data_IF_900153221488
#
_entry.id   IF_900153221488
#
_cell.length_a   1.000
_cell.length_b   1.000
_cell.length_c   1.000
_cell.angle_alpha   90.00
_cell.angle_beta   90.00
_cell.angle_gamma   90.00
#
_symmetry.space_group_name_H-M   'P 1'
#
loop_
_entity.id
_entity.type
_entity.pdbx_description
1 polymer ?
#
# COMPACT_ATOMS: atom_id res chain seq x y z
N UNK A 1 6.65 47.57 5.88
CA UNK A 1 7.83 46.32 6.52
C UNK A 1 7.80 45.04 6.16
N UNK A 2 6.99 44.72 5.16
CA UNK A 2 6.46 43.69 4.65
C UNK A 2 7.88 43.10 3.49
N UNK A 3 8.50 43.46 3.03
CA UNK A 3 9.33 42.58 2.24
C UNK A 3 10.89 42.26 2.77
N UNK A 4 11.38 42.27 4.06
CA UNK A 4 12.26 41.87 3.94
C UNK A 4 12.84 40.78 4.54
N UNK A 5 11.54 40.34 5.04
CA UNK A 5 11.20 39.00 5.89
C UNK A 5 10.84 37.66 4.88
N UNK A 6 10.91 38.10 3.52
CA UNK A 6 11.16 36.67 2.01
C UNK A 6 12.51 36.61 1.57
N UNK A 7 13.17 37.51 1.91
CA UNK A 7 14.72 37.43 1.28
C UNK A 7 15.49 36.34 2.33
N UNK A 8 14.97 36.83 4.11
CA UNK A 8 15.68 35.80 4.29
C UNK A 8 15.06 34.39 4.84
N UNK A 9 14.13 33.72 4.42
CA UNK A 9 13.56 32.49 4.23
C UNK A 9 14.41 31.76 2.81
N UNK A 10 14.53 32.27 1.35
CA UNK A 10 15.23 31.82 0.43
C UNK A 10 16.72 31.80 0.93
N UNK A 11 17.47 31.97 1.49
CA UNK A 11 19.04 31.86 1.72
C UNK A 11 18.99 30.81 2.53
N UNK A 12 17.76 30.66 3.61
CA UNK A 12 18.45 29.53 4.62
C UNK A 12 17.89 28.42 3.56
N UNK A 13 16.94 27.94 2.31
CA UNK A 13 16.33 26.75 2.08
C UNK A 13 18.05 26.68 1.08
N UNK A 14 18.75 27.49 0.31
CA UNK A 14 19.51 27.46 -0.16
C UNK A 14 20.59 26.94 0.34
N UNK A 15 21.59 27.05 1.19
CA UNK A 15 22.18 26.54 2.80
C UNK A 15 22.67 25.03 2.65
N UNK A 16 20.58 24.54 2.90
CA UNK A 16 20.73 23.50 3.18
C UNK A 16 21.10 22.24 2.33
N UNK A 17 20.76 22.22 0.86
CA UNK A 17 20.73 22.15 -0.39
C UNK A 17 22.61 21.27 -0.70
N UNK A 18 22.95 22.40 -0.37
CA UNK A 18 24.40 22.97 -0.95
C UNK A 18 25.24 21.58 0.00
N UNK A 19 24.53 20.85 1.47
CA UNK A 19 25.73 19.85 2.14
C UNK A 19 25.49 18.77 2.23
N UNK A 20 24.80 18.15 1.03
CA UNK A 20 24.09 16.96 0.51
C UNK A 20 24.78 16.40 -1.21
N UNK A 21 25.40 16.68 -1.84
CA UNK A 21 25.70 16.30 -3.06
C UNK A 21 27.40 16.71 -2.87
N UNK A 22 27.81 15.97 -1.86
CA UNK A 22 29.64 15.39 -2.31
C UNK A 22 29.79 14.06 -1.53
N UNK A 23 28.70 13.01 -1.67
CA UNK A 23 29.25 11.96 -1.12
C UNK A 23 28.78 10.80 -2.27
N UNK A 24 28.98 10.86 -3.26
CA UNK A 24 29.22 9.64 -4.36
C UNK A 24 29.82 9.52 -5.60
N UNK A 25 30.68 8.76 -5.26
CA UNK A 25 32.07 7.99 -6.06
C UNK A 25 32.86 7.64 -5.45
N UNK A 26 32.81 6.34 -5.56
CA UNK A 26 33.83 5.69 -6.32
C UNK A 26 33.94 4.41 -5.64
N UNK A 27 34.13 3.10 -6.88
CA UNK A 27 33.97 1.77 -7.05
C UNK A 27 35.28 0.84 -6.00
N UNK A 28 34.32 -0.27 -6.15
CA UNK A 28 35.50 -1.52 -6.48
C UNK A 28 34.93 -2.55 -5.20
N UNK A 29 34.55 -4.06 -5.79
CA UNK A 29 34.80 -5.55 -5.55
C UNK A 29 35.53 -5.62 -4.08
N UNK A 30 34.73 -6.30 -3.37
CA UNK A 30 35.75 -7.01 -2.48
C UNK A 30 34.75 -7.73 -1.32
N UNK A 31 34.34 -9.10 -1.53
CA UNK A 31 33.99 -9.41 -0.15
C UNK A 31 33.52 -9.37 1.34
N UNK A 32 32.45 -8.79 1.62
CA UNK A 32 31.89 -8.39 2.78
C UNK A 32 31.43 -9.93 3.75
N UNK A 33 32.54 -10.05 4.54
CA UNK A 33 32.32 -10.82 5.89
C UNK A 33 32.11 -9.59 7.09
N UNK A 34 30.97 -10.66 7.68
CA UNK A 34 29.57 -9.90 8.50
C UNK A 34 30.76 -10.25 9.33
N UNK A 35 30.92 -8.69 10.25
CA UNK A 35 31.22 -8.37 11.65
C UNK A 35 30.08 -8.20 12.27
N UNK A 36 29.85 -8.90 13.35
CA UNK A 36 28.50 -8.41 14.09
C UNK A 36 29.18 -7.98 15.32
N UNK A 37 29.07 -6.29 14.97
CA UNK A 37 29.44 -5.56 16.47
C UNK A 37 28.34 -5.58 17.15
N UNK A 38 28.67 -6.70 18.33
CA UNK A 38 28.38 -6.70 19.96
C UNK A 38 28.52 -5.33 20.21
N UNK A 39 27.24 -4.40 20.67
CA UNK A 39 27.47 -3.46 21.78
C UNK A 39 27.14 -4.50 23.22
N UNK A 40 28.16 -3.96 23.87
CA UNK A 40 28.20 -4.10 24.85
C UNK A 40 27.37 -3.10 25.73
N UNK A 41 26.47 -3.28 26.49
CA UNK A 41 26.49 -2.01 27.32
C UNK A 41 27.68 -2.49 28.83
N UNK A 42 28.35 -1.29 28.79
CA UNK A 42 29.26 -1.65 29.91
C UNK A 42 28.96 -0.09 30.46
N UNK A 43 28.37 0.62 31.68
CA UNK A 43 27.85 1.36 32.07
C UNK A 43 26.93 1.21 33.75
N UNK A 44 27.28 0.26 34.22
CA UNK A 44 26.63 -0.14 35.70
C UNK A 44 26.79 -1.13 36.30
N UNK A 45 28.00 -0.52 37.16
CA UNK A 45 29.27 -1.16 38.25
C UNK A 45 29.91 -0.09 38.94
N UNK A 46 29.63 0.61 39.28
CA UNK A 46 30.53 1.89 40.12
C UNK A 46 30.05 1.98 41.38
N UNK A 47 29.31 0.49 42.41
CA UNK A 47 29.21 0.75 44.04
C UNK A 47 29.74 -0.72 44.59
N UNK A 48 30.39 -1.21 44.67
CA UNK A 48 31.02 -2.48 45.40
C UNK A 48 32.48 -2.68 45.07
N UNK A 49 33.22 -2.15 46.14
CA UNK A 49 34.38 -2.66 47.21
C UNK A 49 35.12 -1.56 47.20
N UNK A 50 34.99 -1.44 48.59
CA UNK A 50 36.47 -0.71 49.45
C UNK A 50 35.82 -0.97 50.61
N UNK A 51 36.27 -2.70 50.81
CA UNK A 51 36.99 -3.27 52.13
C UNK A 51 38.50 -3.51 52.07
N UNK A 52 39.05 -2.22 52.30
CA UNK A 52 40.27 -2.29 52.59
C UNK A 52 40.65 -3.03 53.81
N UNK A 53 41.51 -4.00 53.99
CA UNK A 53 42.01 -4.53 54.83
C UNK A 53 43.56 -3.35 56.14
N UNK A 54 43.02 -3.31 57.10
CA UNK A 54 44.00 -2.23 57.90
C UNK A 54 44.59 -3.27 58.65
N UNK A 55 45.48 -3.57 58.32
CA UNK A 55 46.34 -4.24 59.06
C UNK A 55 47.14 -3.48 60.45
N UNK A 56 47.20 -4.14 61.99
CA UNK A 56 48.02 -3.33 63.11
C UNK A 56 49.12 -3.01 62.69
N UNK A 57 49.35 -1.57 63.07
CA UNK A 57 50.26 -1.43 64.20
C UNK A 57 50.14 -0.87 65.11
N UNK A 58 50.59 -1.36 66.57
CA UNK A 58 50.49 -0.62 67.45
C UNK A 58 51.73 0.21 67.74
N UNK A 59 51.31 1.46 68.62
CA UNK A 59 52.23 2.03 69.43
C UNK A 59 51.40 3.04 70.46
N UNK A 60 51.99 2.30 71.27
CA UNK A 60 51.75 3.16 72.75
C UNK A 60 51.50 4.72 73.03
N UNK A 61 50.84 5.42 73.27
CA UNK A 61 51.14 6.85 74.06
C UNK A 61 49.38 7.23 74.57
N UNK A 62 49.19 6.58 75.76
CA UNK A 62 48.33 7.64 76.93
C UNK A 62 47.67 8.58 76.92
N UNK A 63 46.99 8.00 77.02
CA UNK A 63 45.73 9.15 78.31
C UNK A 63 44.55 9.79 77.83
N UNK A 64 43.66 9.33 78.51
CA UNK A 64 42.21 10.17 79.17
C UNK A 64 41.15 10.81 78.52
N UNK A 65 40.19 10.61 77.29
CA UNK A 65 39.22 11.46 76.99
C UNK A 65 38.15 10.31 76.85
N UNK A 66 37.09 10.09 77.73
CA UNK A 66 35.72 8.93 77.28
C UNK A 66 35.32 9.69 76.36
N UNK A 67 35.60 8.94 75.29
CA UNK A 67 35.25 9.40 73.72
C UNK A 67 34.15 8.56 73.46
N UNK A 68 32.95 8.76 73.96
CA UNK A 68 31.57 8.28 72.87
C UNK A 68 31.76 8.30 71.52
N UNK A 69 32.39 7.51 71.62
CA UNK A 69 32.78 7.15 69.80
C UNK A 69 31.32 7.25 68.99
N UNK A 70 30.85 7.42 67.53
CA UNK A 70 30.46 7.45 66.55
C UNK A 70 28.89 8.36 66.56
N UNK A 71 28.59 9.28 67.45
CA UNK A 71 27.29 10.48 66.88
C UNK A 71 27.66 11.29 66.33
N UNK A 72 26.98 11.14 65.22
CA UNK A 72 26.78 11.79 63.65
C UNK A 72 26.42 13.05 64.10
N UNK A 73 27.08 14.72 63.70
CA UNK A 73 26.89 15.87 64.24
C UNK A 73 26.96 16.58 62.95
N UNK A 74 25.72 16.92 61.78
CA UNK A 74 25.36 17.87 61.40
C UNK A 74 24.16 18.25 61.08
N UNK A 75 24.05 19.26 62.26
CA UNK A 75 22.46 20.19 62.43
C UNK A 75 22.18 21.33 61.53
N UNK A 76 23.49 21.36 60.35
CA UNK A 76 22.44 22.18 59.00
C UNK A 76 21.46 21.31 58.13
N UNK A 77 22.22 19.78 57.88
CA UNK A 77 21.68 18.70 57.21
C UNK A 77 20.41 18.60 57.94
N UNK A 78 20.36 17.85 58.87
CA UNK A 78 19.04 17.70 59.92
C UNK A 78 18.40 18.67 59.90
N UNK A 79 18.49 20.22 60.06
CA UNK A 79 17.47 21.02 59.60
C UNK A 79 17.40 21.25 58.23
N UNK A 80 17.67 20.66 57.39
CA UNK A 80 17.23 20.78 55.59
C UNK A 80 16.66 19.33 55.50
N UNK A 81 16.82 18.16 56.25
CA UNK A 81 15.47 17.38 56.50
C UNK A 81 14.50 17.27 57.40
N UNK A 82 14.57 18.92 57.30
CA UNK A 82 13.01 18.91 58.54
C UNK A 82 13.53 18.54 59.67
N UNK A 83 14.23 18.39 60.54
CA UNK A 83 14.58 18.02 61.86
C UNK A 83 14.50 19.07 62.68
N UNK A 84 14.31 18.65 63.98
CA UNK A 84 14.25 19.84 65.10
C UNK A 84 15.41 19.26 65.88
N UNK A 85 16.64 19.88 66.13
CA UNK A 85 17.74 19.29 67.07
C UNK A 85 17.17 19.72 68.50
N UNK A 86 17.24 18.75 69.43
CA UNK A 86 16.97 19.60 70.79
C UNK A 86 18.55 20.37 71.05
N UNK A 87 18.56 20.80 72.23
CA UNK A 87 19.84 21.08 73.23
C UNK A 87 20.88 20.14 73.30
N UNK A 88 22.08 20.66 72.85
CA UNK A 88 23.45 19.72 72.75
C UNK A 88 23.89 19.09 74.10
N UNK A 89 24.40 18.32 74.42
CA UNK A 89 24.82 17.95 75.94
C UNK A 89 26.15 17.02 75.48
N UNK A 90 26.70 16.76 76.55
CA UNK A 90 27.90 15.72 76.90
C UNK A 90 27.78 14.89 77.58
N UNK A 91 26.59 14.82 78.94
CA UNK A 91 26.57 14.10 79.86
C UNK A 91 24.94 14.59 80.03
N UNK A 92 24.39 13.59 81.24
CA UNK A 92 23.23 13.46 81.53
C UNK A 92 22.79 15.04 82.01
N UNK A 93 23.79 15.41 83.05
CA UNK A 93 23.94 16.24 84.14
C UNK A 93 23.94 17.56 83.05
N UNK A 94 23.97 18.07 81.87
CA UNK A 94 23.70 18.96 80.93
C UNK A 94 22.66 19.18 80.72
N UNK A 95 21.57 18.00 81.05
CA UNK A 95 19.97 18.37 80.73
C UNK A 95 19.62 18.82 81.56
N UNK A 96 18.89 19.90 81.67
CA UNK A 96 17.63 20.75 82.81
C UNK A 96 16.77 19.98 83.58
N UNK A 97 16.31 18.80 82.99
CA UNK A 97 14.96 18.28 83.41
C UNK A 97 15.34 16.84 83.56
N UNK A 98 15.50 16.00 84.55
CA UNK A 98 15.69 14.83 85.16
C UNK A 98 15.45 13.84 84.60
N UNK A 99 13.97 14.04 83.92
CA UNK A 99 13.05 13.31 82.71
C UNK A 99 14.15 13.32 81.27
N UNK A 100 15.28 13.94 80.96
CA UNK A 100 15.90 14.28 79.90
C UNK A 100 17.66 13.46 80.34
N UNK A 101 17.58 12.95 78.76
CA UNK A 101 18.81 12.08 78.36
C UNK A 101 19.56 12.32 77.52
N UNK A 102 20.81 12.42 77.54
CA UNK A 102 21.69 12.76 76.45
C UNK A 102 22.30 11.49 76.17
N UNK A 103 21.65 11.61 74.60
CA UNK A 103 21.37 10.64 73.57
C UNK A 103 22.13 10.94 72.03
N UNK A 104 22.30 10.33 71.65
CA UNK A 104 22.89 10.35 69.87
C UNK A 104 21.59 10.79 69.44
N UNK A 105 21.08 11.59 68.89
CA UNK A 105 20.47 11.92 68.06
C UNK A 105 20.07 12.23 66.23
N UNK A 106 20.82 11.05 65.90
CA UNK A 106 21.67 10.66 64.88
C UNK A 106 21.84 12.23 64.21
N UNK A 107 21.45 12.49 62.84
CA UNK A 107 22.71 14.25 62.67
C UNK A 107 22.48 15.48 63.25
N UNK A 108 21.36 15.74 64.12
CA UNK A 108 21.62 16.43 65.75
C UNK A 108 22.64 16.39 66.55
N UNK A 109 23.21 15.45 66.60
CA UNK A 109 24.84 14.93 67.33
C UNK A 109 24.09 14.34 68.87
N UNK A 110 24.83 14.42 69.78
CA UNK A 110 24.38 14.15 71.35
C UNK A 110 23.82 15.47 71.43
N UNK A 111 22.25 14.82 72.18
CA UNK A 111 20.95 15.79 72.18
C UNK A 111 20.53 15.86 73.53
N UNK A 112 19.48 16.11 74.35
CA UNK A 112 19.07 16.30 75.50
C UNK A 112 17.48 15.56 75.32
N UNK A 113 16.97 15.03 74.90
CA UNK A 113 15.91 13.80 74.63
C UNK A 113 15.08 13.04 75.67
N UNK A 114 14.25 13.11 75.57
CA UNK A 114 12.85 12.60 76.73
C UNK A 114 13.07 11.10 75.72
N UNK A 115 13.77 9.68 76.45
CA UNK A 115 13.34 8.58 75.57
C UNK A 115 11.95 7.83 76.23
N UNK A 116 11.77 9.22 77.17
CA UNK A 116 10.07 8.30 77.85
C UNK A 116 9.23 9.12 76.61
N UNK A 117 9.07 9.16 75.58
CA UNK A 117 7.89 10.18 75.34
C UNK A 117 7.91 9.62 73.65
N UNK A 118 6.63 9.12 73.63
CA UNK A 118 5.98 8.64 72.15
C UNK A 118 6.13 9.40 71.28
N UNK A 119 6.17 9.19 69.76
CA UNK A 119 5.76 10.13 68.77
C UNK A 119 4.25 9.88 68.75
N UNK A 120 3.83 11.14 68.26
CA UNK A 120 2.40 10.80 67.79
C UNK A 120 2.11 9.72 66.89
N UNK A 121 0.99 9.76 67.23
CA UNK A 121 0.12 8.78 65.76
C UNK A 121 -0.01 8.99 64.57
N UNK A 122 0.70 8.46 63.97
CA UNK A 122 0.81 8.56 61.97
C UNK A 122 -0.89 8.68 61.51
N UNK A 123 -0.53 9.62 60.53
CA UNK A 123 -2.14 9.48 60.06
C UNK A 123 -1.86 8.40 58.91
N UNK A 124 -3.16 7.83 58.07
CA UNK A 124 -3.28 7.11 57.21
C UNK A 124 -2.71 7.19 55.96
N UNK A 125 -2.08 6.97 55.21
CA UNK A 125 -1.48 7.28 54.01
C UNK A 125 -2.16 6.92 52.42
N UNK A 126 -3.18 7.95 52.44
CA UNK A 126 -3.86 7.40 51.48
C UNK A 126 -3.07 7.15 50.05
N UNK A 127 -3.41 6.17 49.49
CA UNK A 127 -3.17 5.38 48.42
C UNK A 127 -1.49 4.84 48.40
N UNK A 128 -1.45 4.01 50.41
CA UNK A 128 -0.42 3.87 50.37
C UNK A 128 -0.08 3.06 51.43
N UNK A 129 0.71 2.78 52.14
CA UNK A 129 1.30 2.03 53.53
C UNK A 129 2.13 2.30 54.17
N UNK A 130 2.12 2.22 55.45
CA UNK A 130 3.42 2.07 56.30
C UNK A 130 3.76 1.31 56.78
N UNK A 131 5.21 1.29 57.46
CA UNK A 131 5.60 0.08 58.39
C UNK A 131 6.11 0.53 59.29
N UNK A 132 5.80 0.83 60.44
CA UNK A 132 6.88 0.93 61.55
C UNK A 132 7.23 -0.01 62.74
N UNK A 133 8.78 0.75 63.30
CA UNK A 133 8.98 0.05 64.38
C UNK A 133 8.47 -0.53 65.77
N UNK A 134 7.82 0.97 66.05
CA UNK A 134 7.55 1.40 67.36
C UNK A 134 7.27 3.48 67.38
N UNK A 135 6.88 3.37 68.22
CA UNK A 135 6.57 4.93 68.61
C UNK A 135 7.63 5.56 69.59
N UNK A 136 8.61 5.00 69.78
CA UNK A 136 9.49 5.07 70.88
C UNK A 136 10.74 6.36 70.16
N UNK A 137 11.31 6.53 70.91
CA UNK A 137 12.65 7.86 70.01
C UNK A 137 13.52 6.47 69.80
N UNK A 138 13.73 7.06 68.46
CA UNK A 138 14.58 6.22 66.75
C UNK A 138 13.96 5.72 66.59
N UNK A 139 12.69 5.41 66.98
CA UNK A 139 11.86 4.63 66.36
C UNK A 139 11.38 4.76 64.55
N UNK A 140 11.77 3.66 63.73
CA UNK A 140 11.52 4.34 62.02
C UNK A 140 10.22 4.36 61.74
N UNK A 141 9.50 4.92 60.79
CA UNK A 141 8.33 4.47 59.55
C UNK A 141 8.95 4.54 58.62
N UNK A 142 8.37 3.60 57.41
CA UNK A 142 8.73 2.95 56.11
C UNK A 142 7.45 3.28 55.75
N UNK A 143 7.52 4.38 54.24
CA UNK A 143 6.13 4.37 53.26
C UNK A 143 6.85 3.66 52.07
N UNK A 144 5.18 3.17 51.62
CA UNK A 144 5.05 2.52 50.55
C UNK A 144 3.92 2.93 49.72
N UNK A 145 3.87 3.43 48.34
CA UNK A 145 2.90 3.84 47.72
C UNK A 145 2.48 2.82 47.51
N UNK A 146 0.79 2.63 46.72
CA UNK A 146 -0.01 1.67 45.95
C UNK A 146 0.59 1.64 44.41
N UNK A 147 0.48 0.70 43.54
CA UNK A 147 0.81 0.28 42.20
C UNK A 147 0.15 1.67 41.71
N UNK A 148 0.67 2.53 40.63
CA UNK A 148 0.37 3.05 39.86
C UNK A 148 0.29 4.81 40.69
N UNK A 149 1.03 4.66 41.69
CA UNK A 149 1.18 5.65 42.69
C UNK A 149 2.77 5.89 42.78
N UNK A 150 3.32 7.50 43.08
CA UNK A 150 4.59 7.29 42.64
C UNK A 150 4.71 8.57 44.67
N UNK A 151 5.88 8.46 45.47
CA UNK A 151 5.86 8.99 46.52
C UNK A 151 6.52 10.47 46.09
N UNK A 152 5.57 11.73 47.01
CA UNK A 152 6.08 12.65 46.75
C UNK A 152 6.57 13.21 48.55
N UNK A 153 7.94 13.07 48.81
CA UNK A 153 8.52 13.16 50.41
C UNK A 153 9.62 12.06 50.40
N UNK A 154 9.53 12.23 52.15
CA UNK A 154 10.56 10.61 52.32
C UNK A 154 9.87 10.08 52.47
N UNK A 155 10.87 8.65 52.18
CA UNK A 155 10.36 7.10 52.25
C UNK A 155 10.64 6.40 53.74
N UNK A 156 11.52 7.77 54.66
CA UNK A 156 11.20 7.13 55.86
C UNK A 156 11.54 8.20 56.83
N UNK A 157 10.76 8.37 57.79
CA UNK A 157 11.05 9.24 59.31
C UNK A 157 11.38 8.49 60.44
N UNK A 158 12.09 9.47 60.94
CA UNK A 158 12.68 8.96 62.53
C UNK A 158 11.62 9.99 63.61
N UNK A 159 11.56 8.81 64.90
CA UNK A 159 10.82 9.68 65.57
C UNK A 159 11.73 10.22 66.71
N UNK A 160 11.65 11.69 66.81
CA UNK A 160 12.72 12.54 67.11
C UNK A 160 12.50 12.71 68.93
N UNK A 161 13.28 13.19 69.08
CA UNK A 161 13.74 13.23 70.78
C UNK A 161 12.70 14.53 71.22
N UNK A 162 12.27 15.06 70.51
CA UNK A 162 10.68 15.64 70.85
C UNK A 162 9.09 15.18 70.58
N UNK A 163 9.47 14.14 70.88
CA UNK A 163 8.18 13.48 70.60
C UNK A 163 7.38 13.41 69.20
N UNK A 164 7.71 13.81 68.14
CA UNK A 164 7.33 14.16 66.31
C UNK A 164 8.33 13.65 65.73
N UNK A 165 7.52 12.55 64.39
CA UNK A 165 8.05 12.23 63.62
C UNK A 165 8.93 13.20 62.57
N UNK A 166 10.41 13.03 62.01
CA UNK A 166 11.37 13.80 61.79
C UNK A 166 10.73 14.16 60.20
N UNK A 167 10.27 15.71 59.58
CA UNK A 167 9.97 15.88 58.66
C UNK A 167 8.65 15.97 58.57
N UNK A 168 7.81 16.53 56.60
CA UNK A 168 6.61 15.95 56.58
C UNK A 168 6.18 14.70 56.13
N UNK A 169 4.56 14.34 56.37
CA UNK A 169 4.80 12.87 55.86
C UNK A 169 4.61 13.03 54.12
N UNK A 170 4.90 11.43 53.88
CA UNK A 170 4.44 11.85 52.34
C UNK A 170 3.66 11.42 51.46
N UNK A 171 3.47 12.26 50.52
CA UNK A 171 2.01 11.92 49.79
C UNK A 171 2.00 10.96 48.75
N UNK A 172 1.09 9.79 48.32
CA UNK A 172 1.20 8.95 47.18
C UNK A 172 0.03 9.64 45.96
N UNK A 173 1.19 10.37 44.60
CA UNK A 173 0.20 11.20 43.91
C UNK A 173 0.43 9.47 42.94
N UNK A 174 -0.52 9.54 42.02
CA UNK A 174 -1.14 8.95 40.86
C UNK A 174 0.22 9.50 39.60
N UNK A 175 0.60 8.13 39.41
CA UNK A 175 1.46 8.36 38.09
C UNK A 175 0.79 9.22 37.03
N UNK A 176 1.25 10.04 36.36
CA UNK A 176 0.81 10.69 35.10
C UNK A 176 1.05 9.66 34.38
N UNK A 177 0.16 9.60 33.27
CA UNK A 177 -0.45 8.07 32.41
C UNK A 177 -1.15 8.72 31.17
N UNK A 178 -0.29 8.19 30.06
CA UNK A 178 -1.17 8.59 28.56
C UNK A 178 -2.81 7.75 28.88
N UNK A 179 -3.26 7.99 27.94
CA UNK A 179 -5.21 7.79 27.28
C UNK A 179 -4.48 6.65 26.51
N UNK A 180 -5.64 6.08 25.63
CA UNK A 180 -5.67 5.11 24.79
C UNK A 180 -4.62 6.13 23.61
N UNK A 181 -3.76 4.96 23.01
CA UNK A 181 -2.77 5.82 21.94
C UNK A 181 -3.47 6.35 20.87
N UNK A 182 -3.31 7.37 19.86
CA UNK A 182 -4.44 7.60 18.33
C UNK A 182 -4.65 6.59 17.73
N UNK A 183 -5.63 6.50 17.18
CA UNK A 183 -5.83 6.08 16.12
C UNK A 183 -5.93 6.81 14.57
N UNK A 184 -4.42 6.07 14.17
CA UNK A 184 -3.89 6.41 12.79
C UNK A 184 -5.08 5.32 11.71
N UNK A 185 -5.88 6.12 10.30
CA UNK A 185 -6.26 5.80 9.38
C UNK A 185 -5.56 4.46 8.82
N UNK A 186 -6.44 3.27 8.68
CA UNK A 186 -5.75 2.30 7.52
C UNK A 186 -4.84 1.40 8.28
N UNK A 187 -4.44 1.73 10.10
CA UNK A 187 -3.40 0.88 10.63
C UNK A 187 -4.22 0.28 12.06
N UNK A 188 -3.16 -0.46 12.33
CA UNK A 188 -3.28 -1.23 13.98
C UNK A 188 -1.98 -0.82 14.80
N UNK A 189 -2.65 -0.76 16.00
CA UNK A 189 -1.17 -0.90 17.12
C UNK A 189 -1.08 -2.40 17.44
N UNK A 190 0.37 -2.53 18.33
CA UNK A 190 0.40 -3.44 19.10
C UNK A 190 -0.03 -3.35 20.92
N UNK A 191 -1.21 -2.16 20.92
CA UNK A 191 -1.42 -2.09 21.99
C UNK A 191 -2.18 -3.14 22.17
N UNK A 192 -2.64 -3.28 23.98
CA UNK A 192 -3.86 -4.50 23.92
C UNK A 192 -4.96 -3.50 24.04
N UNK A 193 -5.96 -3.55 23.71
CA UNK A 193 -7.54 -3.29 23.87
C UNK A 193 -7.69 -3.19 25.58
N UNK A 194 -7.37 -3.76 25.82
CA UNK A 194 -7.99 -4.02 27.74
C UNK A 194 -7.07 -2.74 28.38
N UNK A 195 -6.13 -2.28 28.20
CA UNK A 195 -4.91 -1.26 28.58
C UNK A 195 -5.44 0.50 28.38
N UNK A 196 -5.84 0.54 29.19
CA UNK A 196 -6.61 2.44 29.41
C UNK A 196 -5.76 3.43 29.33
N UNK A 197 -4.62 3.11 30.32
CA UNK A 197 -3.33 3.93 30.88
C UNK A 197 -2.33 3.65 30.66
N UNK A 198 -1.23 4.27 30.34
CA UNK A 198 -0.08 3.63 29.77
C UNK A 198 0.94 4.39 30.35
N UNK A 199 1.60 4.04 31.25
CA UNK A 199 2.70 4.81 31.80
C UNK A 199 4.10 5.64 30.89
N UNK A 200 4.38 6.52 31.79
CA UNK A 200 5.90 6.95 31.17
C UNK A 200 6.56 6.60 30.77
N UNK A 201 7.25 6.68 29.06
CA UNK A 201 8.17 6.01 28.46
C UNK A 201 7.80 4.45 27.86
N UNK A 202 6.63 4.25 28.28
CA UNK A 202 5.54 3.16 27.46
C UNK A 202 5.81 4.01 25.60
N UNK A 203 6.03 2.82 24.86
CA UNK A 203 6.21 3.16 23.26
C UNK A 203 5.17 2.11 22.81
N UNK A 204 4.14 2.71 21.97
CA UNK A 204 3.42 1.70 20.63
C UNK A 204 3.50 1.88 19.75
N UNK A 205 3.76 0.69 19.08
CA UNK A 205 3.97 0.66 17.40
C UNK A 205 2.69 0.56 16.64
N UNK A 206 2.88 1.34 15.54
CA UNK A 206 1.54 1.10 14.36
C UNK A 206 1.99 -0.20 13.11
N UNK A 207 1.09 -0.29 12.17
CA UNK A 207 1.24 -1.10 11.53
C UNK A 207 0.31 -0.81 10.41
N UNK A 208 0.38 -0.16 9.20
CA UNK A 208 -0.30 -0.13 8.06
C UNK A 208 -1.42 -1.39 7.88
N UNK A 209 -2.53 -1.81 7.84
CA UNK A 209 -3.05 -2.54 7.24
C UNK A 209 -2.50 -3.07 5.42
N UNK A 210 -2.42 -4.69 5.19
CA UNK A 210 -2.37 -5.23 3.89
C UNK A 210 -3.00 -4.16 2.76
N UNK A 211 -2.42 -3.62 1.78
CA UNK A 211 -2.61 -2.76 0.90
C UNK A 211 -2.15 -1.19 0.89
N UNK A 212 -1.29 -0.97 2.23
CA UNK A 212 -0.81 0.13 2.35
C UNK A 212 0.47 0.10 2.50
N UNK A 213 0.98 0.98 2.26
CA UNK A 213 2.50 1.81 2.33
C UNK A 213 2.63 2.64 3.44
N UNK A 214 3.36 2.15 4.79
CA UNK A 214 3.69 3.25 5.70
C UNK A 214 4.87 4.43 5.08
N UNK A 215 4.11 5.35 5.41
CA UNK A 215 5.06 6.59 5.13
C UNK A 215 5.15 7.74 6.76
N UNK A 216 6.69 7.67 7.00
CA UNK A 216 6.84 8.76 8.49
C UNK A 216 7.03 7.65 9.15
N UNK A 217 7.08 7.92 10.71
CA UNK A 217 7.59 7.27 12.31
C UNK A 217 5.96 6.41 12.72
N UNK A 218 6.46 5.14 13.02
CA UNK A 218 5.36 4.26 13.20
C UNK A 218 5.00 3.83 14.89
N UNK A 219 6.33 4.63 15.51
CA UNK A 219 6.42 4.82 17.05
C UNK A 219 5.61 5.83 17.52
N UNK A 220 4.91 5.74 18.54
CA UNK A 220 4.36 6.54 19.49
C UNK A 220 5.12 6.29 20.97
N UNK A 221 5.79 7.19 21.46
CA UNK A 221 5.91 7.40 22.80
C UNK A 221 5.09 8.10 24.04
N UNK A 222 4.74 7.38 24.84
CA UNK A 222 4.06 8.36 26.46
C UNK A 222 5.61 8.97 26.70
N UNK A 223 4.67 9.96 26.51
CA UNK A 223 5.90 11.39 27.56
C UNK A 223 5.37 12.16 28.48
N UNK A 224 5.98 12.78 28.97
CA UNK A 224 5.79 14.21 30.22
C UNK A 224 6.10 15.65 29.96
N UNK A 225 5.08 16.22 29.15
CA UNK A 225 5.18 17.65 28.59
C UNK A 225 4.34 18.43 28.87
N UNK A 226 4.85 19.36 29.14
CA UNK A 226 3.33 20.41 30.09
C UNK A 226 3.25 20.37 31.01
N UNK A 227 3.43 19.83 31.97
CA UNK A 227 2.60 19.11 33.42
C UNK A 227 1.61 18.03 32.84
N UNK A 228 1.72 17.59 31.94
CA UNK A 228 0.68 16.73 31.33
C UNK A 228 1.41 15.14 30.81
N UNK A 229 0.87 14.18 31.03
CA UNK A 229 1.44 12.53 29.62
C UNK A 229 0.54 12.92 28.61
N UNK A 230 1.56 12.55 27.83
CA UNK A 230 0.73 12.74 26.13
C UNK A 230 1.50 12.00 25.45
N UNK A 231 0.93 11.22 24.36
CA UNK A 231 1.78 10.64 23.48
C UNK A 231 2.26 11.64 22.58
N UNK A 232 3.69 11.11 22.29
CA UNK A 232 4.91 11.80 20.72
C UNK A 232 4.82 10.82 19.89
N UNK A 233 4.27 11.53 18.49
CA UNK A 233 3.77 10.31 17.54
C UNK A 233 2.39 9.37 17.87
N UNK A 234 2.20 8.75 16.54
CA UNK A 234 3.06 8.73 15.52
C UNK A 234 2.90 9.85 14.53
N UNK A 235 3.70 9.92 13.44
CA UNK A 235 3.63 10.65 12.07
C UNK A 235 3.75 9.82 11.30
N UNK A 236 2.80 8.90 11.08
CA UNK A 236 2.49 7.87 10.69
C UNK A 236 1.24 7.98 9.42
N UNK A 237 1.52 7.72 8.33
CA UNK A 237 0.35 7.72 7.38
C UNK A 237 0.58 6.06 6.67
N UNK A 238 -0.59 5.56 6.41
CA UNK A 238 -0.84 4.69 5.86
C UNK A 238 -1.46 5.04 4.21
N UNK A 239 -0.85 4.93 3.16
CA UNK A 239 -1.20 5.29 1.86
C UNK A 239 -1.31 3.72 1.13
N UNK A 240 -2.46 3.90 0.36
CA UNK A 240 -2.56 2.61 -0.46
C UNK A 240 -1.67 2.49 -1.82
N UNK A 241 -1.26 1.54 -1.55
CA UNK A 241 -0.06 0.66 -2.66
C UNK A 241 -0.58 1.23 -3.78
N UNK A 242 0.33 1.26 -4.75
CA UNK A 242 -0.08 1.66 -6.12
C UNK A 242 0.52 0.26 -6.87
N UNK A 243 -0.31 0.03 -7.58
CA UNK A 243 -0.46 -1.14 -8.95
C UNK A 243 0.41 -0.95 -10.15
N UNK A 244 0.69 0.60 -10.03
CA UNK A 244 1.29 1.41 -11.64
C UNK A 244 -0.02 0.64 -13.05
N UNK A 245 0.94 1.41 -13.59
CA UNK A 245 -0.23 0.97 -15.02
C UNK A 245 -1.01 -0.11 -15.34
N UNK A 246 -2.28 -0.66 -15.49
CA UNK A 246 -2.93 -2.13 -15.74
C UNK A 246 -2.86 -2.56 -17.05
N UNK A 247 -1.87 -2.02 -17.90
CA UNK A 247 -2.05 -2.06 -19.45
C UNK A 247 -3.02 -1.55 -20.17
N UNK A 248 -2.53 -1.39 -21.35
CA UNK A 248 -4.16 -1.15 -22.51
C UNK A 248 -3.80 -2.10 -23.52
N UNK A 249 -5.05 -2.58 -24.19
CA UNK A 249 -5.51 -3.96 -25.13
C UNK A 249 -5.55 -3.33 -26.21
N UNK A 250 -5.10 -4.06 -27.53
CA UNK A 250 -5.32 -3.93 -28.87
C UNK A 250 -6.88 -3.93 -29.24
N UNK A 251 -7.15 -3.37 -29.94
CA UNK A 251 -8.52 -2.93 -30.36
C UNK A 251 -9.80 -3.19 -29.10
N UNK A 252 -9.22 -2.32 -28.48
CA UNK A 252 -10.33 -2.45 -27.35
C UNK A 252 -9.87 -0.76 -26.33
N UNK A 253 -10.47 -0.81 -25.43
CA UNK A 253 -10.24 0.41 -24.30
C UNK A 253 -10.40 0.25 -22.98
N UNK A 254 -9.31 0.54 -22.31
CA UNK A 254 -9.45 0.15 -20.24
C UNK A 254 -10.59 1.55 -20.34
N UNK A 255 -11.53 1.26 -18.75
CA UNK A 255 -12.22 2.11 -18.63
C UNK A 255 -11.74 2.10 -17.13
N UNK A 256 -11.31 3.27 -16.48
CA UNK A 256 -10.95 3.75 -15.07
C UNK A 256 -9.18 4.03 -14.88
N UNK A 257 -8.76 5.14 -14.47
CA UNK A 257 -7.74 5.42 -14.31
C UNK A 257 -6.78 5.44 -13.11
N UNK A 258 -7.76 5.30 -12.02
CA UNK A 258 -6.90 4.89 -10.57
C UNK A 258 -5.87 3.59 -10.51
N UNK A 259 -5.16 3.51 -9.86
CA UNK A 259 -3.79 2.77 -10.22
C UNK A 259 -3.18 2.18 -8.68
N UNK A 260 -4.49 3.06 -7.35
CA UNK A 260 -4.20 2.34 -5.92
C UNK A 260 -5.11 1.49 -5.89
N UNK A 261 -4.66 0.41 -4.88
CA UNK A 261 -5.00 -0.35 -4.15
C UNK A 261 -6.59 0.18 -3.49
N UNK A 262 -7.52 -1.04 -3.94
CA UNK A 262 -9.15 -1.28 -4.11
C UNK A 262 -9.25 -0.49 -5.33
N UNK A 263 -8.87 0.08 -6.34
CA UNK A 263 -9.31 0.81 -7.70
C UNK A 263 -9.23 -1.03 -8.74
N UNK A 264 -10.18 -0.70 -9.35
CA UNK A 264 -10.69 -1.25 -10.41
C UNK A 264 -10.51 -0.93 -11.40
N UNK A 265 -10.13 -1.70 -13.04
CA UNK A 265 -10.81 -1.25 -14.44
C UNK A 265 -11.00 -2.73 -15.21
N UNK A 266 -11.79 -1.86 -15.85
CA UNK A 266 -12.38 -2.72 -16.99
C UNK A 266 -12.25 -2.33 -18.13
N UNK A 267 -12.20 -3.45 -19.03
CA UNK A 267 -11.69 -3.47 -20.94
C UNK A 267 -13.16 -4.26 -21.19
N UNK A 268 -13.32 -3.15 -22.26
CA UNK A 268 -14.07 -3.80 -23.53
C UNK A 268 -13.33 -3.23 -24.98
N UNK A 269 -14.03 -4.22 -25.30
CA UNK A 269 -13.10 -4.24 -26.97
C UNK A 269 -14.20 -3.56 -28.19
N UNK A 270 -13.10 -3.09 -29.28
CA UNK A 270 -14.04 -2.52 -30.13
C UNK A 270 -15.03 -3.48 -30.84
N UNK A 271 -15.82 -2.75 -31.67
CA UNK A 271 -16.80 -3.69 -32.45
C UNK A 271 -15.94 -4.54 -33.63
N UNK A 272 -16.65 -5.80 -33.34
CA UNK A 272 -16.19 -6.80 -34.51
C UNK A 272 -14.72 -7.59 -33.50
N UNK A 273 -14.84 -7.31 -32.17
CA UNK A 273 -13.89 -7.87 -31.42
C UNK A 273 -14.85 -8.85 -30.27
N UNK A 274 -14.16 -9.71 -29.68
CA UNK A 274 -14.65 -10.62 -28.81
C UNK A 274 -13.73 -10.52 -27.37
N UNK A 275 -13.69 -10.39 -26.28
CA UNK A 275 -12.63 -10.32 -25.07
C UNK A 275 -12.30 -11.50 -24.71
N UNK A 276 -11.06 -11.78 -25.11
CA UNK A 276 -10.74 -13.06 -23.96
C UNK A 276 -9.81 -12.69 -23.05
N UNK A 277 -10.42 -13.66 -21.55
CA UNK A 277 -10.41 -13.18 -20.25
C UNK A 277 -11.12 -12.69 -19.49
N UNK A 278 -10.53 -12.11 -18.16
CA UNK A 278 -11.52 -11.20 -17.43
C UNK A 278 -11.76 -9.67 -17.81
N UNK A 279 -13.02 -9.08 -17.58
CA UNK A 279 -13.06 -8.10 -18.55
C UNK A 279 -12.86 -7.02 -17.10
N UNK A 280 -12.38 -6.86 -15.75
CA UNK A 280 -12.13 -6.58 -14.92
C UNK A 280 -10.85 -7.14 -14.25
N UNK A 281 -10.24 -6.15 -13.55
CA UNK A 281 -8.83 -6.48 -12.96
C UNK A 281 -8.97 -5.35 -11.59
N UNK A 282 -8.47 -6.04 -10.35
CA UNK A 282 -8.65 -4.96 -9.32
C UNK A 282 -7.38 -4.88 -8.83
N UNK A 283 -6.86 -3.73 -8.05
CA UNK A 283 -5.42 -3.85 -7.69
C UNK A 283 -5.45 -4.63 -6.37
N UNK A 284 -4.55 -5.30 -6.09
CA UNK A 284 -4.15 -6.15 -4.97
C UNK A 284 -3.39 -5.33 -3.77
N UNK A 285 -3.56 -6.06 -2.53
CA UNK A 285 -3.15 -5.73 -1.12
C UNK A 285 -1.90 -5.75 -1.63
N UNK A 286 -0.96 -6.68 -2.81
CA UNK A 286 0.74 -6.99 -2.77
C UNK A 286 0.87 -5.70 -4.08
N UNK A 287 0.21 -5.06 -4.23
CA UNK A 287 0.57 -3.77 -4.97
C UNK A 287 0.83 -4.29 -6.78
N UNK A 288 -0.37 -5.80 -7.02
CA UNK A 288 -0.35 -6.13 -8.27
C UNK A 288 -1.77 -6.28 -8.53
N UNK A 289 -1.70 -5.97 -10.15
CA UNK A 289 -3.28 -5.91 -10.78
C UNK A 289 -3.47 -7.21 -10.38
N UNK A 290 -5.31 -8.23 -10.31
CA UNK A 290 -5.35 -9.59 -10.72
C UNK A 290 -5.63 -9.84 -12.02
N UNK A 291 -5.13 -11.34 -11.89
CA UNK A 291 -4.98 -11.88 -13.22
C UNK A 291 -4.28 -11.57 -14.37
N UNK A 292 -4.62 -11.85 -15.46
CA UNK A 292 -3.73 -11.44 -16.42
C UNK A 292 -4.54 -10.46 -17.37
N UNK A 293 -3.37 -9.53 -18.29
CA UNK A 293 -4.13 -8.75 -19.08
C UNK A 293 -5.19 -9.35 -19.95
N UNK A 294 -6.10 -8.91 -20.45
CA UNK A 294 -7.13 -9.31 -21.35
C UNK A 294 -6.91 -8.92 -22.61
N UNK A 295 -7.48 -9.57 -23.63
CA UNK A 295 -7.13 -10.01 -24.96
C UNK A 295 -8.29 -9.57 -26.02
N UNK A 296 -8.07 -8.81 -26.80
CA UNK A 296 -9.41 -8.42 -27.71
C UNK A 296 -9.29 -9.72 -29.41
N UNK A 297 -10.01 -10.34 -29.54
CA UNK A 297 -9.99 -11.23 -30.60
C UNK A 297 -10.92 -10.90 -31.27
N UNK A 298 -10.57 -11.05 -32.80
CA UNK A 298 -11.33 -10.81 -33.76
C UNK A 298 -12.53 -11.84 -34.02
N UNK A 299 -13.85 -11.61 -33.92
CA UNK A 299 -14.63 -12.34 -34.08
C UNK A 299 -14.67 -13.62 -35.28
N UNK A 300 -15.00 -14.32 -35.08
CA UNK A 300 -15.27 -15.30 -36.98
C UNK A 300 -16.62 -15.86 -37.22
N UNK A 301 -16.61 -15.42 -38.93
CA UNK A 301 -17.75 -15.96 -39.56
C UNK A 301 -17.63 -17.53 -39.41
N UNK A 302 -18.55 -17.89 -39.81
CA UNK A 302 -18.65 -19.59 -40.11
C UNK A 302 -17.90 -19.87 -41.67
N UNK A 303 -17.55 -20.70 -42.40
CA UNK A 303 -16.38 -20.89 -43.39
C UNK A 303 -17.97 -20.41 -44.61
N UNK A 304 -16.96 -19.62 -45.38
CA UNK A 304 -17.98 -19.39 -46.58
C UNK A 304 -18.86 -20.94 -47.85
N UNK A 305 -19.64 -21.00 -47.71
CA UNK A 305 -20.05 -22.07 -48.75
C UNK A 305 -19.40 -22.00 -50.45
N UNK A 306 -19.56 -23.01 -50.94
CA UNK A 306 -19.10 -22.69 -51.93
C UNK A 306 -20.56 -22.70 -53.06
N UNK A 307 -20.74 -21.57 -53.67
CA UNK A 307 -21.80 -21.39 -54.57
C UNK A 307 -22.42 -22.35 -55.54
N UNK A 308 -22.89 -23.02 -55.66
CA UNK A 308 -23.42 -24.27 -56.75
C UNK A 308 -22.46 -23.55 -58.58
N UNK A 309 -21.92 -24.82 -58.98
CA UNK A 309 -20.86 -24.26 -60.08
C UNK A 309 -20.21 -23.26 -59.87
N UNK A 310 -19.36 -23.17 -58.55
CA UNK A 310 -18.62 -22.03 -58.11
C UNK A 310 -17.83 -22.62 -57.20
N UNK A 311 -16.87 -21.56 -56.59
CA UNK A 311 -16.00 -21.87 -55.60
C UNK A 311 -15.77 -20.23 -54.96
N UNK A 312 -16.14 -20.31 -53.11
CA UNK A 312 -15.25 -18.98 -52.63
C UNK A 312 -13.67 -19.13 -52.13
N UNK A 313 -13.48 -18.14 -52.38
CA UNK A 313 -11.78 -17.65 -52.28
C UNK A 313 -11.41 -17.31 -51.35
N UNK A 314 -10.84 -17.38 -49.78
CA UNK A 314 -10.59 -16.80 -48.72
C UNK A 314 -9.77 -17.45 -48.14
N UNK A 315 -8.66 -16.19 -47.28
CA UNK A 315 -7.67 -16.59 -46.47
C UNK A 315 -7.79 -16.63 -45.35
N UNK A 316 -8.92 -15.56 -44.62
CA UNK A 316 -9.44 -15.89 -43.32
C UNK A 316 -10.76 -16.13 -43.28
N UNK A 317 -11.29 -16.29 -42.28
CA UNK A 317 -12.73 -15.72 -41.26
C UNK A 317 -13.31 -15.07 -40.67
N UNK A 318 -11.79 -14.12 -40.28
CA UNK A 318 -12.16 -13.31 -38.86
C UNK A 318 -12.89 -11.77 -39.77
N UNK A 319 -13.41 -11.14 -38.60
CA UNK A 319 -13.84 -10.43 -38.59
C UNK A 319 -13.11 -9.56 -39.69
N UNK A 320 -13.59 -8.34 -40.66
CA UNK A 320 -13.21 -7.26 -42.01
C UNK A 320 -12.64 -8.70 -43.02
N UNK A 321 -12.58 -9.85 -42.91
CA UNK A 321 -11.94 -11.05 -43.92
C UNK A 321 -12.91 -10.48 -45.29
N UNK A 322 -12.20 -10.67 -46.08
CA UNK A 322 -13.04 -10.59 -47.51
C UNK A 322 -13.54 -11.92 -48.29
N UNK A 323 -13.76 -12.43 -48.39
CA UNK A 323 -14.41 -13.52 -49.82
C UNK A 323 -14.71 -13.82 -51.28
N UNK A 324 -14.01 -13.88 -51.81
CA UNK A 324 -14.00 -13.75 -52.93
C UNK A 324 -14.81 -14.74 -53.92
N UNK A 325 -16.01 -14.90 -54.60
CA UNK A 325 -16.67 -15.61 -55.47
C UNK A 325 -16.57 -15.86 -57.08
N UNK A 326 -16.19 -16.86 -57.28
CA UNK A 326 -15.27 -17.66 -58.80
C UNK A 326 -16.41 -18.27 -59.15
N UNK A 327 -17.53 -18.06 -60.16
CA UNK A 327 -17.29 -19.57 -60.83
C UNK A 327 -17.01 -20.34 -61.85
N UNK A 328 -17.13 -21.26 -62.12
CA UNK A 328 -16.88 -22.69 -63.24
C UNK A 328 -16.85 -22.15 -64.43
N UNK A 329 -15.96 -22.39 -65.00
CA UNK A 329 -16.42 -22.12 -66.79
C UNK A 329 -17.56 -22.63 -66.78
N UNK A 330 -18.78 -21.42 -67.99
CA UNK A 330 -19.28 -21.65 -68.45
C UNK A 330 -20.92 -21.43 -68.12
N UNK A 331 -20.38 -20.82 -66.35
CA UNK A 331 -21.47 -20.06 -65.77
C UNK A 331 -20.64 -18.71 -65.22
N UNK A 332 -21.94 -17.61 -65.01
CA UNK A 332 -22.06 -16.07 -64.52
C UNK A 332 -22.49 -15.74 -63.49
N UNK A 333 -21.37 -15.20 -62.89
CA UNK A 333 -21.87 -14.32 -61.26
C UNK A 333 -22.91 -13.75 -61.36
N UNK A 334 -24.05 -14.47 -60.63
CA UNK A 334 -25.00 -13.53 -60.24
C UNK A 334 -25.20 -13.11 -58.44
N UNK A 335 -25.24 -11.84 -58.28
CA UNK A 335 -25.06 -11.04 -57.37
C UNK A 335 -23.49 -10.65 -56.98
N UNK A 336 -23.17 -9.96 -55.28
CA UNK A 336 -21.70 -9.35 -55.55
C UNK A 336 -20.80 -10.36 -55.55
N UNK A 337 -19.01 -9.87 -55.99
CA UNK A 337 -18.29 -10.53 -56.56
C UNK A 337 -17.91 -10.99 -54.90
N UNK A 338 -17.93 -10.45 -54.17
CA UNK A 338 -17.28 -10.65 -52.48
C UNK A 338 -18.47 -10.12 -51.57
N UNK A 339 -18.06 -10.91 -50.49
CA UNK A 339 -18.56 -10.82 -49.33
C UNK A 339 -17.79 -10.29 -48.27
N UNK A 340 -18.01 -9.68 -47.33
CA UNK A 340 -17.13 -9.01 -45.82
C UNK A 340 -18.12 -9.99 -44.40
N UNK A 341 -16.99 -10.36 -44.05
CA UNK A 341 -17.30 -10.77 -42.69
C UNK A 341 -17.63 -9.83 -41.54
N UNK A 342 -18.54 -9.41 -41.09
CA UNK A 342 -19.33 -8.81 -40.17
C UNK A 342 -18.86 -9.02 -38.88
N UNK A 343 -18.93 -7.51 -37.49
CA UNK A 343 -19.31 -7.87 -36.33
C UNK A 343 -20.54 -8.70 -35.76
N UNK A 344 -21.22 -8.83 -36.76
CA UNK A 344 -22.00 -10.38 -36.54
C UNK A 344 -22.03 -11.32 -36.47
N UNK A 345 -20.64 -12.27 -37.13
CA UNK A 345 -20.77 -13.15 -37.55
C UNK A 345 -21.10 -13.73 -38.70
N UNK A 346 -21.21 -12.86 -39.60
CA UNK A 346 -22.21 -12.84 -40.86
C UNK A 346 -21.15 -12.45 -41.98
N UNK A 347 -21.40 -13.24 -43.20
CA UNK A 347 -20.89 -12.65 -44.27
C UNK A 347 -22.33 -12.07 -44.94
N UNK A 348 -21.61 -10.52 -45.21
CA UNK A 348 -22.44 -9.20 -45.43
C UNK A 348 -22.90 -9.43 -46.88
N UNK A 349 -23.97 -9.09 -47.37
CA UNK A 349 -24.65 -9.34 -48.89
C UNK A 349 -25.72 -9.95 -48.89
N UNK A 350 -26.53 -10.04 -50.26
CA UNK A 350 -27.19 -11.30 -50.55
C UNK A 350 -26.38 -12.17 -50.99
N UNK A 351 -27.06 -13.42 -51.04
CA UNK A 351 -26.68 -14.73 -51.47
C UNK A 351 -25.87 -14.96 -52.94
N UNK A 352 -24.92 -15.28 -53.18
CA UNK A 352 -24.17 -15.10 -54.43
C UNK A 352 -24.48 -16.25 -54.95
N UNK A 353 -24.73 -16.68 -56.10
CA UNK A 353 -24.82 -17.64 -57.62
C UNK A 353 -24.34 -17.53 -58.82
N UNK A 354 -23.94 -18.93 -59.17
CA UNK A 354 -23.94 -19.02 -60.54
C UNK A 354 -24.34 -19.44 -61.30
N UNK A 355 -24.76 -18.74 -62.37
CA UNK A 355 -26.07 -18.52 -63.62
C UNK A 355 -25.29 -19.38 -64.53
N UNK A 356 -25.69 -20.40 -65.55
CA UNK A 356 -25.50 -20.91 -66.57
C UNK A 356 -25.46 -19.39 -67.56
N UNK A 357 -24.44 -19.32 -68.29
CA UNK A 357 -24.28 -18.69 -69.21
C UNK A 357 -25.44 -19.21 -70.51
N UNK A 358 -26.49 -18.89 -70.72
CA UNK A 358 -27.59 -18.88 -71.57
C UNK A 358 -27.53 -17.69 -72.91
N UNK A 359 -27.40 -17.85 -74.20
CA UNK A 359 -27.48 -17.22 -74.90
C UNK A 359 -29.03 -16.77 -75.61
N UNK A 360 -30.06 -17.60 -75.08
CA UNK A 360 -31.25 -18.19 -75.94
C UNK A 360 -31.15 -18.15 -76.87
N UNK A 361 -32.65 -17.83 -77.88
CA UNK A 361 -33.15 -18.66 -79.00
C UNK A 361 -32.01 -17.05 -79.75
N UNK A 362 -31.30 -17.92 -80.68
CA UNK A 362 -30.80 -17.21 -81.67
C UNK A 362 -31.01 -16.53 -82.62
N UNK A 363 -32.83 -16.46 -82.82
CA UNK A 363 -33.30 -15.46 -83.09
C UNK A 363 -34.23 -16.66 -84.49
N UNK A 364 -34.87 -15.68 -85.09
CA UNK A 364 -35.83 -16.10 -86.55
C UNK A 364 -35.84 -15.91 -87.55
N UNK A 365 -34.84 -16.36 -88.61
CA UNK A 365 -34.04 -16.24 -89.99
C UNK A 365 -35.62 -16.28 -90.40
N UNK A 366 -36.01 -14.31 -91.19
CA UNK A 366 -37.02 -14.71 -92.57
C UNK A 366 -36.51 -15.42 -93.81
N UNK A 367 -37.18 -15.87 -94.64
CA UNK A 367 -36.81 -17.04 -95.43
C UNK A 367 -35.63 -18.10 -95.36
N UNK A 368 -35.68 -18.28 -94.22
CA UNK A 368 -34.52 -19.05 -93.52
C UNK A 368 -35.08 -19.96 -92.30
N UNK A 369 -33.82 -20.59 -92.26
CA UNK A 369 -33.96 -21.72 -90.62
C UNK A 369 -33.02 -21.62 -89.98
N UNK A 370 -32.35 -21.54 -88.69
CA UNK A 370 -31.41 -21.33 -87.77
C UNK A 370 -31.23 -22.98 -87.37
N UNK A 371 -30.12 -23.90 -87.21
CA UNK A 371 -30.28 -25.03 -86.79
C UNK A 371 -28.84 -24.62 -85.62
N UNK A 372 -29.48 -24.99 -84.51
CA UNK A 372 -29.03 -25.12 -82.86
C UNK A 372 -29.22 -26.29 -82.11
N UNK A 373 -29.27 -26.71 -81.38
CA UNK A 373 -29.37 -27.92 -80.98
C UNK A 373 -29.09 -27.09 -79.01
N UNK A 374 -27.99 -26.42 -78.71
CA UNK A 374 -28.19 -25.78 -77.44
C UNK A 374 -27.85 -24.14 -77.51
N UNK A 375 -28.30 -23.43 -76.01
CA UNK A 375 -27.78 -22.16 -76.63
C UNK A 375 -26.73 -21.45 -75.45
N UNK A 376 -26.53 -22.49 -74.34
CA UNK A 376 -24.90 -22.44 -73.73
C UNK A 376 -24.07 -21.99 -74.09
N UNK A 377 -22.97 -21.51 -73.27
CA UNK A 377 -21.28 -21.03 -73.95
C UNK A 377 -20.52 -22.12 -74.58
N UNK A 378 -20.44 -21.46 -75.96
CA UNK A 378 -19.59 -21.70 -77.02
C UNK A 378 -20.84 -22.69 -77.84
N UNK A 379 -22.13 -22.40 -77.65
CA UNK A 379 -22.75 -23.64 -78.84
C UNK A 379 -22.70 -22.65 -80.06
N UNK A 380 -22.93 -23.17 -80.89
CA UNK A 380 -22.74 -22.90 -82.18
C UNK A 380 -24.53 -22.82 -82.83
N UNK A 381 -24.53 -21.55 -83.44
CA UNK A 381 -25.71 -21.70 -84.23
C UNK A 381 -25.79 -21.24 -85.99
N UNK A 382 -26.52 -22.44 -86.59
CA UNK A 382 -25.76 -22.28 -88.17
C UNK A 382 -27.25 -21.49 -89.13
N UNK A 383 -26.85 -20.79 -89.55
CA UNK A 383 -28.07 -19.72 -89.96
C UNK A 383 -27.68 -20.18 -91.93
N UNK A 384 -29.14 -20.68 -92.40
CA UNK A 384 -29.29 -21.05 -93.67
C UNK A 384 -30.68 -20.79 -94.15
N UNK A 385 -30.51 -20.05 -95.58
CA UNK A 385 -31.57 -19.30 -96.61
C UNK A 385 -32.02 -20.38 -97.19
N UNK A 386 -33.45 -20.29 -97.55
CA UNK A 386 -33.86 -21.38 -98.36
C UNK A 386 -33.52 -21.33 -99.71
N UNK A 387 -33.89 -22.03 -100.75
CA UNK A 387 -33.35 -21.83 -101.74
C UNK A 387 -33.72 -20.99 -102.54
N UNK A 388 -32.84 -20.40 -103.74
CA UNK A 388 -33.10 -19.21 -104.01
C UNK A 388 -32.79 -17.54 -103.24
N UNK A 389 -32.90 -17.93 -102.05
CA UNK A 389 -32.79 -16.75 -101.24
C UNK A 389 -30.99 -16.51 -101.12
N UNK A 390 -30.80 -15.26 -101.14
CA UNK A 390 -29.09 -14.84 -100.82
C UNK A 390 -29.31 -14.65 -99.22
N UNK A 391 -27.92 -14.42 -98.85
CA UNK A 391 -27.88 -14.56 -97.36
C UNK A 391 -26.83 -13.12 -97.48
N UNK A 392 -27.33 -12.59 -96.44
CA UNK A 392 -26.79 -10.86 -95.98
C UNK A 392 -26.36 -11.32 -94.63
N UNK A 393 -25.03 -10.75 -94.35
CA UNK A 393 -24.69 -10.94 -92.57
C UNK A 393 -23.27 -11.12 -93.06
N UNK A 394 -22.52 -10.71 -91.22
CA UNK A 394 -20.94 -11.02 -91.22
C UNK A 394 -20.49 -12.65 -91.25
N UNK A 395 -21.34 -13.17 -90.81
CA UNK A 395 -21.48 -14.55 -90.81
C UNK A 395 -22.47 -16.11 -90.67
N UNK A 396 -22.51 -17.12 -91.38
CA UNK A 396 -23.18 -17.91 -91.64
C UNK A 396 -23.59 -19.11 -90.23
N UNK A 397 -22.45 -19.02 -89.18
CA UNK A 397 -22.27 -19.32 -87.75
C UNK A 397 -22.32 -17.79 -86.78
N UNK A 398 -23.22 -18.15 -85.98
CA UNK A 398 -22.70 -17.53 -84.31
C UNK A 398 -22.70 -18.16 -82.95
N UNK A 399 -21.34 -18.11 -82.46
CA UNK A 399 -21.43 -18.43 -81.15
C UNK A 399 -21.91 -17.73 -79.78
N UNK A 400 -22.25 -18.76 -78.92
CA UNK A 400 -22.65 -18.02 -77.63
C UNK A 400 -21.05 -17.53 -77.09
N UNK A 401 -21.18 -16.14 -76.54
CA UNK A 401 -19.95 -15.70 -75.86
C UNK A 401 -20.57 -15.85 -74.30
N UNK A 402 -19.57 -15.74 -73.31
CA UNK A 402 -19.31 -15.32 -72.15
C UNK A 402 -20.37 -14.03 -71.95
N UNK A 403 -20.32 -13.00 -72.56
CA UNK A 403 -21.25 -12.17 -72.77
C UNK A 403 -22.95 -12.47 -72.51
N UNK A 404 -23.29 -13.70 -72.83
CA UNK A 404 -24.62 -14.29 -72.70
C UNK A 404 -25.29 -13.22 -74.34
N UNK A 405 -24.21 -13.15 -75.30
CA UNK A 405 -25.16 -12.76 -76.31
C UNK A 405 -24.47 -13.76 -77.43
N UNK A 406 -24.94 -13.95 -78.65
CA UNK A 406 -24.32 -14.44 -79.75
C UNK A 406 -23.52 -13.49 -80.47
N UNK A 407 -22.48 -14.26 -80.84
CA UNK A 407 -21.29 -13.29 -81.37
C UNK A 407 -21.42 -12.49 -82.52
N UNK A 408 -22.49 -13.01 -83.43
CA UNK A 408 -22.68 -11.83 -84.68
C UNK A 408 -24.41 -11.96 -84.80
N UNK A 409 -24.84 -10.78 -85.17
CA UNK A 409 -26.07 -10.54 -85.36
C UNK A 409 -26.95 -11.09 -85.96
N UNK A 410 -28.59 -11.36 -85.96
CA UNK A 410 -29.11 -12.32 -87.21
C UNK A 410 -29.19 -11.63 -88.58
N UNK A 411 -28.39 -12.70 -88.90
CA UNK A 411 -28.18 -12.40 -90.71
C UNK A 411 -29.83 -12.41 -91.49
N UNK A 412 -29.55 -11.95 -92.28
CA UNK A 412 -30.96 -11.65 -93.11
C UNK A 412 -31.22 -12.54 -94.47
N UNK A 413 -31.80 -13.46 -95.43
CA UNK A 413 -32.10 -13.88 -96.65
C UNK A 413 -32.89 -13.26 -96.89
N UNK A 414 -32.93 -12.45 -98.47
CA UNK A 414 -33.55 -11.82 -99.01
C UNK A 414 -34.22 -12.37 -100.88
N UNK A 415 -34.73 -12.22 -101.17
CA UNK A 415 -34.74 -12.71 -102.31
C UNK A 415 -34.19 -11.73 -103.39
N UNK A 416 -33.41 -12.79 -104.44
CA UNK A 416 -31.89 -11.76 -105.42
C UNK A 416 -33.50 -11.18 -106.43
N UNK A 417 -34.66 -11.33 -106.67
CA UNK A 417 -35.11 -10.47 -107.57
C UNK A 417 -36.77 -9.61 -106.56
N UNK A 418 -36.33 -9.16 -105.42
CA UNK A 418 -36.43 -7.93 -104.75
C UNK A 418 -36.25 -6.90 -105.41
N UNK A 419 -36.44 -5.72 -105.56
CA UNK A 419 -36.01 -4.40 -105.77
C UNK A 419 -36.01 -3.80 -104.22
N UNK A 420 -34.47 -3.17 -104.26
CA UNK A 420 -33.98 -2.37 -102.93
C UNK A 420 -34.53 -1.53 -103.08
N UNK A 421 -35.72 -1.16 -101.86
CA UNK A 421 -36.90 -0.50 -102.06
C UNK A 421 -35.53 0.73 -101.00
N UNK A 422 -34.97 1.85 -101.56
CA UNK A 422 -34.00 3.01 -100.92
C UNK A 422 -35.10 3.43 -99.41
#
# INVERSE_FOLDING_TARGET
>A
MASTWILLMSFLVLVAEARFRNFVHDDDHGHVRRSIARFRPEIWNLARDSAADFDDDMTDGDQDSDVREGCPQNREEAAALGRRCLRKCKADEDCISTKKKCLCDGLCGWSCVRPDLNCDELPDLVNGNFRVSGDYFGARVYYECQESFWMSGPKERVCQGDGKWSGRPPECKRQPSCSAPLTVPHSRTNASDTLKDFVINSTVRYSCFPGYDARGFDIAKCIFYNNSAQWFGPDLKCEPKSCGPPGDIEHGRRIGSMTRFTSSVKYECEEGYELFGRAHRYCQSSGQWSGTLPECRPVQCSKPEDPLNGRALYSHVTFNSVVKFECHHGFRLKGPATAKCNSQRRWEGPATYCVEIDCGHPGHLHNGYVEFRVSTLNAKASYHCFDGMKFQGDANTSICLESGNWSHPLPKCFDVFSPLSS
#
